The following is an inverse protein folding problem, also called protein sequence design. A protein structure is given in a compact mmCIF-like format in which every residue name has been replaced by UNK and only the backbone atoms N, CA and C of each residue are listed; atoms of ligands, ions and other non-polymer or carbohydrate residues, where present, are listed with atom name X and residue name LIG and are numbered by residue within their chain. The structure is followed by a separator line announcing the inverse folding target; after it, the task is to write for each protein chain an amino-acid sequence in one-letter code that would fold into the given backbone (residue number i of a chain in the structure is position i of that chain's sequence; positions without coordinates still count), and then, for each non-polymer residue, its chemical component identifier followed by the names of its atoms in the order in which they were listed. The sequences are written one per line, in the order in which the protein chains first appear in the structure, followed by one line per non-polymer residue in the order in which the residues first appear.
data_IF_207685539308
#
_entry.id   IF_207685539308
#
_cell.length_a   1.000
_cell.length_b   1.000
_cell.length_c   1.000
_cell.angle_alpha   90.00
_cell.angle_beta   90.00
_cell.angle_gamma   90.00
#
_symmetry.space_group_name_H-M   'P 1'
#
loop_
_entity.id
_entity.type
_entity.pdbx_description
1 polymer ?
#
# COMPACT_ATOMS: atom_id res chain seq x y z
N UNK A 1 -17.18 -5.72 -2.83
CA UNK A 1 -17.15 -4.23 -2.51
C UNK A 1 -16.14 -3.65 -2.09
N UNK A 2 -15.44 -3.28 -3.06
CA UNK A 2 -14.12 -2.36 -2.38
C UNK A 2 -13.94 -0.78 -3.66
N UNK A 3 -14.27 0.17 -3.10
CA UNK A 3 -14.78 0.93 -3.95
C UNK A 3 -13.97 2.30 -3.64
N UNK A 4 -12.60 1.99 -3.41
CA UNK A 4 -11.70 3.05 -3.52
C UNK A 4 -10.25 2.15 -3.61
N UNK A 5 -10.02 3.64 -4.96
CA UNK A 5 -8.33 3.16 -5.26
C UNK A 5 -7.28 3.74 -4.18
N UNK A 6 -6.60 2.61 -3.69
CA UNK A 6 -5.01 2.82 -2.96
C UNK A 6 -3.74 2.40 -3.94
N UNK A 7 -3.11 3.76 -3.85
CA UNK A 7 -1.69 3.88 -4.30
C UNK A 7 -1.08 3.49 -3.18
N UNK A 8 0.32 2.78 -3.34
CA UNK A 8 0.72 2.19 -2.68
C UNK A 8 2.40 3.16 -2.38
N UNK A 9 2.16 4.37 -3.61
CA UNK A 9 2.98 4.94 -3.61
C UNK A 9 2.58 6.06 -4.18
N UNK A 10 1.70 7.21 -3.65
CA UNK A 10 0.87 8.54 -4.17
C UNK A 10 2.41 9.12 -4.91
N UNK A 11 3.14 9.59 -4.62
CA UNK A 11 4.39 10.33 -4.69
C UNK A 11 4.89 10.13 -6.08
N UNK A 12 4.77 8.30 -6.18
CA UNK A 12 5.21 7.95 -7.69
C UNK A 12 4.36 8.47 -8.73
N UNK A 13 2.96 9.04 -8.58
CA UNK A 13 2.01 9.37 -9.22
C UNK A 13 2.66 11.65 -9.75
N UNK A 14 3.24 11.68 -9.45
CA UNK A 14 3.53 13.37 -9.25
C UNK A 14 5.06 13.10 -10.46
N UNK A 15 5.45 12.30 -10.68
CA UNK A 15 6.50 11.95 -11.87
C UNK A 15 6.24 12.74 -12.78
N UNK A 16 6.86 13.39 -13.82
CA UNK A 16 6.92 13.81 -15.78
C UNK A 16 6.63 12.55 -16.13
N UNK A 17 6.97 11.44 -15.81
CA UNK A 17 7.30 9.96 -16.44
C UNK A 17 5.85 9.51 -16.57
N UNK A 18 4.54 9.83 -15.63
CA UNK A 18 3.33 9.41 -15.63
C UNK A 18 2.57 9.88 -16.89
N UNK A 19 3.12 11.14 -17.32
CA UNK A 19 2.23 11.42 -18.83
C UNK A 19 2.77 10.76 -19.93
N UNK A 20 4.25 10.13 -20.33
CA UNK A 20 4.30 9.29 -20.90
C UNK A 20 3.60 7.84 -20.99
N UNK A 21 3.79 7.32 -19.91
CA UNK A 21 2.99 6.05 -19.78
C UNK A 21 1.42 5.83 -19.08
N UNK A 22 0.92 6.94 -18.76
CA UNK A 22 -0.25 6.99 -18.57
C UNK A 22 -0.92 6.65 -17.50
N UNK A 23 -0.15 5.97 -16.53
CA UNK A 23 -0.66 5.14 -15.46
C UNK A 23 0.99 5.55 -14.35
N UNK A 24 0.32 5.55 -13.13
CA UNK A 24 1.31 5.64 -11.99
C UNK A 24 1.87 4.37 -12.08
N UNK A 25 3.35 4.63 -11.80
CA UNK A 25 4.21 3.23 -11.62
C UNK A 25 4.08 2.73 -10.31
N UNK A 26 3.37 2.45 -9.44
CA UNK A 26 2.89 1.92 -8.49
C UNK A 26 2.15 0.77 -8.51
N UNK A 27 2.25 -0.11 -7.67
CA UNK A 27 0.68 -1.21 -7.14
C UNK A 27 0.23 0.04 -6.74
N UNK A 28 -1.15 -0.85 -7.12
CA UNK A 28 -2.79 -0.28 -6.94
C UNK A 28 -3.44 -1.64 -6.69
N UNK A 29 -4.39 -0.90 -5.65
CA UNK A 29 -5.44 -1.99 -4.87
C UNK A 29 -6.90 -1.16 -5.09
N UNK A 30 -7.84 -2.18 -4.97
CA UNK A 30 -9.01 -1.52 -4.59
C UNK A 30 -9.19 -2.18 -2.85
N UNK A 31 -9.80 -1.18 -2.42
CA UNK A 31 -9.64 -1.09 -0.57
C UNK A 31 -11.16 -0.66 -0.79
N UNK A 32 -11.67 -1.27 0.43
CA UNK A 32 -13.25 -1.06 0.91
C UNK A 32 -12.87 0.00 2.26
N UNK A 33 -11.93 0.71 2.51
CA UNK A 33 -11.77 2.19 3.51
C UNK A 33 -10.53 2.66 2.90
N UNK A 34 -10.18 3.72 3.14
CA UNK A 34 -9.23 4.31 3.10
C UNK A 34 -8.86 4.17 4.57
N UNK A 35 -7.22 4.42 4.21
CA UNK A 35 -6.46 4.16 5.63
C UNK A 35 -6.37 5.51 6.38
N UNK A 36 -6.81 5.36 7.91
CA UNK A 36 -7.51 6.08 9.02
C UNK A 36 -6.52 6.95 9.75
N UNK A 37 -4.97 6.37 9.64
CA UNK A 37 -4.05 6.30 10.84
C UNK A 37 -2.65 6.32 9.67
N UNK A 38 -1.33 7.20 10.62
CA UNK A 38 -0.15 6.69 10.21
C UNK A 38 0.33 5.03 10.39
N UNK A 39 0.46 4.37 9.66
CA UNK A 39 1.83 3.34 9.67
C UNK A 39 2.82 2.89 8.92
N UNK A 40 3.93 2.27 9.30
CA UNK A 40 5.14 1.89 8.59
C UNK A 40 4.87 0.58 8.86
N UNK A 41 5.45 -0.35 7.70
CA UNK A 41 5.00 -1.38 7.56
C UNK A 41 6.15 -2.86 8.31
N UNK A 42 7.18 -1.81 9.09
CA UNK A 42 7.87 -2.28 10.27
C UNK A 42 7.18 -2.48 11.20
N UNK A 43 6.57 -0.87 11.61
CA UNK A 43 5.62 -1.19 13.30
C UNK A 43 4.74 -1.91 13.12
N UNK A 44 3.76 -1.62 11.90
CA UNK A 44 2.87 -2.57 12.01
C UNK A 44 2.95 -4.18 12.02
N UNK A 45 4.05 -4.78 11.26
CA UNK A 45 4.42 -6.51 11.53
C UNK A 45 4.73 -6.84 13.43
N UNK A 46 5.35 -6.02 13.42
CA UNK A 46 5.35 -6.22 14.88
C UNK A 46 4.02 -5.39 16.25
N UNK A 47 3.27 -5.22 15.90
CA UNK A 47 2.67 -4.37 16.30
C UNK A 47 0.89 -5.18 16.30
N UNK A 48 -0.15 -4.91 17.00
CA UNK A 48 -1.49 -5.66 16.62
C UNK A 48 -2.29 -4.94 15.40
N UNK A 49 -1.25 -3.63 14.91
CA UNK A 49 -1.90 -2.86 13.96
C UNK A 49 -1.52 -4.21 12.51
N UNK A 50 -0.97 -5.14 12.46
CA UNK A 50 -0.92 -5.65 11.17
C UNK A 50 -2.18 -6.67 10.37
N UNK A 51 -3.15 -6.60 11.25
CA UNK A 51 -4.51 -6.95 10.98
C UNK A 51 -5.25 -5.74 10.19
N UNK A 52 -5.15 -4.69 10.71
CA UNK A 52 -5.88 -3.35 10.05
C UNK A 52 -4.46 -3.14 8.86
N UNK A 53 -3.39 -3.32 8.72
CA UNK A 53 -2.17 -2.92 7.52
C UNK A 53 -2.44 -4.26 6.82
N UNK A 54 -2.76 -5.33 7.04
CA UNK A 54 -2.63 -5.94 5.44
C UNK A 54 -3.87 -6.03 4.77
N UNK A 55 -4.82 -5.03 5.15
CA UNK A 55 -6.27 -4.64 4.56
C UNK A 55 -5.53 -3.96 2.72
N UNK A 56 -4.38 -3.28 2.89
CA UNK A 56 -3.63 -2.03 2.23
C UNK A 56 -2.57 -3.20 1.42
N UNK A 57 -2.58 -4.34 1.67
CA UNK A 57 -1.43 -5.49 0.99
C UNK A 57 -2.28 -6.04 0.04
N UNK A 58 -1.25 -6.74 -0.89
CA UNK A 58 -2.21 -7.14 -2.38
C UNK A 58 -3.02 -8.48 -1.94
N UNK A 59 -4.12 -8.71 -2.71
CA UNK A 59 -4.72 -9.45 -2.18
C UNK A 59 -4.26 -10.73 -2.00
N UNK A 60 -4.29 -12.15 -1.27
CA UNK A 60 -3.46 -13.24 -1.17
C UNK A 60 -2.15 -13.18 -0.31
N UNK A 61 -2.09 -12.11 0.41
CA UNK A 61 -0.22 -11.64 0.95
C UNK A 61 -0.64 -12.54 1.91
N UNK A 62 0.85 -13.37 2.00
CA UNK A 62 1.41 -14.67 3.54
C UNK A 62 2.30 -13.11 4.13
N UNK A 63 2.15 -13.50 5.47
CA UNK A 63 3.25 -12.91 5.94
C UNK A 63 4.67 -14.28 6.38
N UNK A 64 5.09 -14.55 5.17
CA UNK A 64 6.05 -15.70 5.19
C UNK A 64 7.49 -14.80 4.51
N UNK A 65 7.48 -13.68 4.01
CA UNK A 65 8.74 -12.97 3.28
C UNK A 65 9.42 -12.49 4.41
N UNK A 66 10.79 -12.03 4.31
CA UNK A 66 11.40 -11.00 5.01
C UNK A 66 10.83 -9.29 4.82
N UNK A 67 11.36 -8.73 5.46
CA UNK A 67 10.41 -7.70 5.15
C UNK A 67 11.16 -6.37 3.94
N UNK A 68 12.29 -6.82 3.41
CA UNK A 68 13.28 -6.23 2.22
C UNK A 68 11.99 -7.19 1.06
N UNK A 69 12.37 -8.02 1.12
CA UNK A 69 11.44 -8.70 -0.13
C UNK A 69 9.58 -8.26 -0.57
N UNK A 70 9.24 -8.15 0.73
CA UNK A 70 7.70 -7.66 0.59
C UNK A 70 7.76 -6.38 0.23
N UNK A 71 9.26 -5.34 0.67
CA UNK A 71 8.72 -3.81 -0.03
C UNK A 71 9.29 -4.24 -1.24
N UNK A 72 10.12 -4.82 -2.02
CA UNK A 72 11.05 -4.73 -2.82
C UNK A 72 9.44 -5.59 -4.03
N UNK A 73 9.22 -6.45 -3.73
CA UNK A 73 7.85 -6.81 -4.51
C UNK A 73 6.52 -6.03 -4.87
N UNK A 74 6.87 -5.13 -3.91
CA UNK A 74 5.36 -4.64 -3.85
C UNK A 74 4.12 -4.97 -3.25
N UNK A 75 4.62 -6.44 -2.31
CA UNK A 75 3.40 -6.57 -1.90
C UNK A 75 2.63 -6.15 -0.50
N UNK A 76 3.27 -4.80 -0.38
CA UNK A 76 2.44 -4.08 1.22
C UNK A 76 3.11 -2.68 0.65
N UNK A 77 2.53 -1.75 0.90
CA UNK A 77 3.21 -0.65 1.04
C UNK A 77 4.42 -0.48 1.71
N UNK A 78 5.10 0.89 1.98
CA UNK A 78 6.19 1.11 3.10
C UNK A 78 5.52 1.81 4.28
N UNK A 79 4.72 2.96 3.99
CA UNK A 79 3.46 3.61 4.67
C UNK A 79 2.49 3.40 4.91
N UNK A 80 1.34 3.22 5.73
CA UNK A 80 0.24 4.23 5.23
C UNK A 80 0.19 5.44 5.77
N UNK A 81 -0.53 6.07 5.08
CA UNK A 81 -0.87 7.78 5.18
C UNK A 81 -2.44 8.00 4.92
N UNK A 82 -2.94 8.49 6.01
CA UNK A 82 -4.25 8.76 6.04
C UNK A 82 -5.00 9.67 4.93
N UNK A 83 -6.40 9.04 4.46
CA UNK A 83 -6.62 9.41 3.39
C UNK A 83 -8.13 9.48 2.92
N UNK A 84 -9.15 10.00 2.39
CA UNK A 84 -10.42 10.19 2.38
C UNK A 84 -10.62 9.56 0.69
N UNK A 85 -11.46 9.03 0.50
CA UNK A 85 -12.61 9.15 -0.99
C UNK A 85 -12.49 10.20 -1.64
#
# INVERSE_FOLDING_TARGET
NKPYLFYFNIVKCASPLVLLEFQCPTPQICVEKCPDRYLTYLNARSSRDFEYYKQFCVPGFKNNKGVAEVLQDGDCPAVLIPSKP
#
